data_IF_054184907694
#
_entry.id   IF_054184907694
#
_cell.length_a   1.000
_cell.length_b   1.000
_cell.length_c   1.000
_cell.angle_alpha   90.00
_cell.angle_beta   90.00
_cell.angle_gamma   90.00
#
_symmetry.space_group_name_H-M   'P 1'
#
loop_
_entity.id
_entity.type
_entity.pdbx_description
1 polymer ?
#
# COMPACT_ATOMS: atom_id res chain seq x y z
N UNK A 1 -10.79 -7.84 4.87
CA UNK A 1 -10.37 -6.65 5.11
C UNK A 1 -10.44 -5.68 6.46
N UNK A 2 -9.74 -5.28 6.57
CA UNK A 2 -9.96 -3.99 7.62
C UNK A 2 -10.30 -2.41 6.85
N UNK A 3 -10.80 -1.82 7.99
CA UNK A 3 -10.99 -0.02 7.73
C UNK A 3 -9.80 0.73 7.08
N UNK A 4 -8.54 -0.26 7.65
CA UNK A 4 -7.61 0.81 6.84
C UNK A 4 -7.36 0.99 5.83
N UNK A 5 -7.32 -0.14 4.68
CA UNK A 5 -7.24 -0.75 3.37
C UNK A 5 -8.66 -0.80 2.81
N UNK A 6 -9.55 0.32 2.59
CA UNK A 6 -11.10 0.25 2.16
C UNK A 6 -10.65 -0.36 0.46
N UNK A 7 -11.86 -1.35 0.41
CA UNK A 7 -12.29 -1.58 -1.02
C UNK A 7 -13.37 -1.24 -0.92
N UNK A 8 -14.04 -0.66 -2.37
CA UNK A 8 -14.89 -0.48 -3.12
C UNK A 8 -14.60 -0.69 -4.49
N UNK A 9 -16.40 -0.94 -4.88
CA UNK A 9 -16.17 -1.63 -6.04
C UNK A 9 -17.53 -0.81 -6.64
N UNK A 10 -17.18 -0.10 -7.61
CA UNK A 10 -18.51 0.62 -8.31
C UNK A 10 -18.38 0.27 -9.92
N UNK A 11 -19.66 -0.44 -10.33
CA UNK A 11 -19.11 -1.02 -11.54
C UNK A 11 -18.13 -2.23 -11.69
N UNK A 12 -17.08 -1.38 -13.00
CA UNK A 12 -16.37 -2.34 -13.38
C UNK A 12 -14.58 -1.59 -12.81
N UNK A 13 -14.92 -0.85 -12.02
CA UNK A 13 -13.47 0.11 -11.04
C UNK A 13 -13.64 -0.47 -9.37
N UNK A 14 -12.78 -1.06 -9.13
CA UNK A 14 -12.47 -0.99 -7.48
C UNK A 14 -11.46 0.18 -7.18
N UNK A 15 -11.99 1.04 -5.92
CA UNK A 15 -10.90 1.50 -5.57
C UNK A 15 -10.87 1.04 -4.14
N UNK A 16 -9.05 1.47 -3.85
CA UNK A 16 -8.51 0.78 -2.87
C UNK A 16 -7.95 2.27 -1.77
N UNK A 17 -8.47 2.40 -1.07
CA UNK A 17 -7.85 3.66 0.11
C UNK A 17 -7.05 3.47 0.97
N UNK A 18 -5.84 3.97 1.44
CA UNK A 18 -5.23 4.14 2.41
C UNK A 18 -6.15 4.85 3.48
N UNK A 19 -6.40 3.95 4.83
CA UNK A 19 -7.85 5.27 5.38
C UNK A 19 -6.88 5.70 6.68
N UNK A 20 -5.50 5.99 7.02
CA UNK A 20 -5.46 6.03 8.29
C UNK A 20 -4.78 7.67 8.42
N UNK A 21 -5.72 8.34 7.94
CA UNK A 21 -5.25 9.96 7.77
C UNK A 21 -4.63 11.18 8.91
N UNK A 22 -4.48 10.20 9.87
CA UNK A 22 -4.38 11.15 10.89
C UNK A 22 -3.12 10.92 10.92
N UNK A 23 -2.01 9.86 10.27
CA UNK A 23 -1.13 9.28 10.67
C UNK A 23 -0.53 9.57 8.92
N UNK A 24 -1.01 10.37 8.14
CA UNK A 24 -0.91 9.73 6.79
C UNK A 24 -0.54 9.01 6.04
N UNK A 25 -1.39 7.62 6.61
CA UNK A 25 -1.08 6.36 5.79
C UNK A 25 0.10 5.82 5.48
N UNK A 26 0.70 5.83 7.15
CA UNK A 26 2.12 5.19 6.84
C UNK A 26 1.46 3.34 6.17
N UNK A 27 2.73 2.84 5.82
CA UNK A 27 2.87 1.21 5.62
C UNK A 27 4.23 0.57 6.16
N UNK A 28 3.53 -0.49 6.23
CA UNK A 28 5.28 -1.61 6.50
C UNK A 28 4.40 -2.41 8.25
N UNK A 29 3.74 -2.24 8.55
CA UNK A 29 3.23 -3.23 9.50
C UNK A 29 2.62 -4.76 8.56
N UNK A 30 2.80 -5.73 9.47
CA UNK A 30 2.54 -7.01 9.14
C UNK A 30 0.75 -7.23 8.62
N UNK A 31 -0.37 -6.41 9.46
CA UNK A 31 -1.28 -6.16 8.99
C UNK A 31 -1.72 -5.74 7.16
N UNK A 32 -0.66 -4.68 7.18
CA UNK A 32 -1.19 -4.01 5.90
C UNK A 32 -0.58 -4.76 4.45
N UNK A 33 0.36 -5.69 4.80
CA UNK A 33 0.94 -6.79 4.15
C UNK A 33 -0.30 -7.62 3.58
N UNK A 34 -0.77 -8.29 4.86
CA UNK A 34 -2.14 -8.70 4.17
C UNK A 34 -3.63 -8.46 4.26
N UNK A 35 -3.45 -6.90 4.18
CA UNK A 35 -4.83 -6.24 3.41
C UNK A 35 -4.46 -6.16 2.15
N UNK A 36 -3.47 -5.67 1.78
CA UNK A 36 -2.73 -5.94 0.08
C UNK A 36 -2.76 -6.78 -0.53
N UNK A 37 -2.50 -8.39 0.08
CA UNK A 37 -2.45 -9.77 -0.57
C UNK A 37 -3.79 -10.10 -0.86
N UNK A 38 -5.19 -9.81 0.38
CA UNK A 38 -6.02 -9.91 0.20
C UNK A 38 -6.48 -9.11 -0.80
N UNK A 39 -6.41 -7.72 -1.05
CA UNK A 39 -6.92 -6.84 -1.98
C UNK A 39 -6.56 -7.19 -3.26
N UNK A 40 -5.16 -7.81 -3.75
CA UNK A 40 -4.83 -7.92 -4.87
C UNK A 40 -5.78 -9.51 -5.31
N UNK A 41 -5.91 -10.05 -4.43
CA UNK A 41 -6.55 -11.50 -4.42
C UNK A 41 -8.07 -11.04 -5.11
N UNK A 42 -8.67 -10.21 -4.45
CA UNK A 42 -10.26 -10.23 -4.61
C UNK A 42 -10.23 -9.57 -6.36
N UNK A 43 -9.38 -8.67 -6.43
CA UNK A 43 -9.56 -8.02 -7.96
C UNK A 43 -8.82 -8.81 -8.92
N UNK A 44 -7.97 -10.18 -8.99
CA UNK A 44 -7.55 -10.68 -9.58
C UNK A 44 -8.76 -11.64 -9.86
N UNK A 45 -9.44 -11.71 -9.18
CA UNK A 45 -10.13 -13.44 -8.96
C UNK A 45 -12.10 -12.87 -9.18
N UNK A 46 -11.57 -11.42 -9.36
CA UNK A 46 -13.48 -10.66 -10.20
C UNK A 46 -13.33 -10.28 -11.24
N UNK A 47 -13.76 -10.97 -12.26
CA UNK A 47 -13.89 -10.70 -13.44
C UNK A 47 -14.44 -9.28 -14.60
N UNK A 48 -14.93 -9.08 -13.26
CA UNK A 48 -16.14 -7.78 -13.44
C UNK A 48 -15.04 -6.13 -13.03
N UNK A 49 -13.78 -6.81 -12.54
CA UNK A 49 -13.17 -5.67 -12.40
C UNK A 49 -12.33 -5.52 -13.45
N UNK A 50 -12.09 -4.50 -14.00
CA UNK A 50 -11.05 -3.91 -15.09
C UNK A 50 -9.93 -3.08 -14.99
N UNK A 51 -10.11 -2.10 -13.69
CA UNK A 51 -9.67 -1.20 -13.28
C UNK A 51 -9.60 -0.85 -11.87
N UNK A 52 -7.84 -0.37 -11.18
CA UNK A 52 -8.34 -0.28 -9.80
C UNK A 52 -7.50 1.10 -10.09
N UNK A 53 -8.25 2.12 -9.05
CA UNK A 53 -7.75 3.24 -8.62
C UNK A 53 -7.22 3.27 -7.11
N UNK A 54 -6.08 3.59 -6.36
CA UNK A 54 -5.53 3.46 -5.82
C UNK A 54 -4.73 4.94 -5.35
N UNK A 55 -5.06 5.17 -4.15
CA UNK A 55 -4.90 6.60 -3.28
C UNK A 55 -5.26 6.86 -1.99
N UNK A 56 -4.49 8.00 -1.18
CA UNK A 56 -5.25 7.71 0.05
C UNK A 56 -5.86 8.57 0.69
N UNK A 57 -6.80 8.61 1.67
CA UNK A 57 -7.52 9.41 2.59
C UNK A 57 -6.67 10.36 3.48
N UNK A 58 -7.23 11.51 3.65
CA UNK A 58 -7.03 13.16 3.58
C UNK A 58 -5.92 13.40 3.25
N UNK A 59 -5.13 14.24 3.64
CA UNK A 59 -4.00 15.17 3.21
C UNK A 59 -2.56 13.96 2.50
N UNK A 60 -2.42 13.27 2.47
CA UNK A 60 -1.56 12.21 2.00
C UNK A 60 -1.28 11.25 1.38
N UNK A 61 -1.09 11.12 0.20
CA UNK A 61 -1.24 9.55 -0.27
C UNK A 61 -0.40 8.70 0.99
N UNK A 62 0.59 8.50 1.22
CA UNK A 62 1.74 7.67 2.15
C UNK A 62 2.29 8.31 2.49
N UNK A 63 3.02 8.23 3.92
CA UNK A 63 3.96 8.53 4.30
C UNK A 63 5.27 7.72 4.33
N UNK A 64 5.02 6.43 3.68
CA UNK A 64 5.38 5.23 3.49
C UNK A 64 6.21 4.60 5.09
N UNK A 65 6.88 3.83 5.45
CA UNK A 65 7.50 3.34 6.45
C UNK A 65 7.60 4.47 7.62
N UNK A 66 8.03 4.00 9.13
CA UNK A 66 7.57 4.50 10.36
C UNK A 66 8.90 5.14 10.44
N UNK A 67 9.60 6.23 10.21
CA UNK A 67 10.72 7.32 10.87
C UNK A 67 11.13 7.00 11.92
N UNK A 68 9.84 6.84 12.78
CA UNK A 68 10.37 6.96 14.37
C UNK A 68 11.28 5.60 15.09
N UNK A 69 10.08 4.68 14.12
CA UNK A 69 10.50 3.04 14.45
C UNK A 69 12.02 3.04 14.09
N UNK A 70 12.62 3.43 12.54
CA UNK A 70 13.87 3.45 12.12
C UNK A 70 14.97 3.72 12.98
N UNK A 71 14.51 4.89 13.74
CA UNK A 71 15.92 6.10 14.24
C UNK A 71 15.74 5.32 15.14
N UNK A 72 14.40 4.95 16.01
CA UNK A 72 14.85 4.36 17.79
C UNK A 72 14.87 2.57 17.37
N UNK A 73 15.19 1.98 15.81
CA UNK A 73 15.60 0.51 16.13
C UNK A 73 14.67 -0.48 16.63
N UNK A 74 13.00 0.38 16.30
CA UNK A 74 12.03 -0.09 17.62
C UNK A 74 10.92 -1.09 16.03
N UNK A 75 9.86 -1.54 17.27
CA UNK A 75 9.16 -2.23 16.16
C UNK A 75 9.56 -3.53 15.16
N UNK A 76 9.08 -3.05 13.08
CA UNK A 76 9.49 -3.57 12.72
C UNK A 76 10.69 -3.63 11.93
N UNK A 77 11.80 -2.96 12.93
CA UNK A 77 13.47 -2.03 12.67
C UNK A 77 14.10 -2.20 13.93
N UNK A 78 13.33 -3.02 14.25
CA UNK A 78 14.34 -3.63 15.62
C UNK A 78 15.10 -5.13 15.52
N UNK A 79 16.54 -5.37 16.32
CA UNK A 79 16.97 -6.18 16.49
C UNK A 79 18.56 -6.13 15.13
N UNK A 80 19.41 -7.37 14.50
CA UNK A 80 20.19 -7.47 13.64
C UNK A 80 19.77 -6.90 12.30
N UNK A 81 20.86 -6.89 11.76
CA UNK A 81 21.45 -6.61 9.98
C UNK A 81 20.07 -7.82 9.12
N UNK A 82 20.13 -8.77 9.75
CA UNK A 82 19.81 -9.91 9.10
C UNK A 82 18.44 -10.69 9.36
N UNK A 83 17.88 -9.94 10.95
CA UNK A 83 16.60 -9.73 10.86
C UNK A 83 15.96 -8.95 10.45
N UNK A 84 16.53 -7.65 10.39
CA UNK A 84 15.91 -6.48 9.28
C UNK A 84 15.50 -7.15 8.07
N UNK A 85 16.81 -7.29 7.46
CA UNK A 85 16.20 -8.46 6.08
C UNK A 85 15.65 -8.96 5.73
N UNK A 86 15.07 -9.88 6.76
CA UNK A 86 14.30 -10.92 6.73
C UNK A 86 12.55 -10.86 6.54
N UNK A 87 12.42 -9.54 7.95
CA UNK A 87 11.03 -8.33 8.05
C UNK A 87 11.24 -7.61 6.70
N UNK A 88 11.88 -6.85 5.95
CA UNK A 88 11.74 -6.77 4.83
C UNK A 88 11.39 -7.35 3.44
N UNK A 89 12.01 -8.81 3.26
CA UNK A 89 11.33 -9.96 2.61
C UNK A 89 10.41 -10.17 2.96
N UNK A 90 10.34 -10.54 4.06
CA UNK A 90 8.89 -11.24 4.32
C UNK A 90 7.56 -10.04 4.84
N UNK A 91 7.94 -8.81 4.99
CA UNK A 91 6.88 -7.72 4.94
C UNK A 91 7.05 -7.12 3.99
N UNK A 92 7.36 -5.94 4.48
CA UNK A 92 7.50 -4.67 3.15
C UNK A 92 7.42 -5.37 1.56
N UNK A 93 8.19 -5.95 1.07
CA UNK A 93 8.45 -6.31 -0.16
C UNK A 93 7.22 -7.14 -0.49
N UNK A 94 6.18 -7.72 -0.02
CA UNK A 94 5.32 -8.41 -0.02
C UNK A 94 4.06 -7.55 -0.54
N UNK A 95 3.96 -6.34 -0.04
CA UNK A 95 3.24 -4.87 -0.56
C UNK A 95 3.62 -4.71 -1.84
N UNK A 96 5.04 -4.67 -2.21
CA UNK A 96 5.48 -4.16 -3.61
C UNK A 96 4.70 -5.44 -4.57
N UNK A 97 4.57 -6.66 -3.96
CA UNK A 97 4.64 -7.58 -4.54
C UNK A 97 2.52 -7.78 -5.02
N UNK A 98 2.07 -7.69 -3.99
CA UNK A 98 0.59 -7.84 -3.99
C UNK A 98 0.25 -6.19 -5.30
N UNK A 99 0.89 -5.65 -5.31
CA UNK A 99 0.72 -4.19 -5.89
C UNK A 99 1.10 -4.91 -7.36
N UNK A 100 2.22 -4.83 -7.43
CA UNK A 100 2.80 -5.51 -8.78
C UNK A 100 1.68 -6.64 -9.48
N UNK A 101 1.13 -7.72 -8.62
CA UNK A 101 0.51 -8.73 -8.95
C UNK A 101 -1.17 -8.54 -9.55
N UNK A 102 -1.35 -7.06 -9.29
CA UNK A 102 -2.76 -7.02 -10.17
C UNK A 102 -2.98 -6.98 -11.46
N UNK A 103 -3.91 -7.82 -11.66
CA UNK A 103 -3.81 -7.91 -13.45
C UNK A 103 -4.86 -7.24 -14.28
N UNK A 104 -4.98 -6.14 -13.74
CA UNK A 104 -5.74 -5.04 -14.25
C UNK A 104 -4.69 -3.88 -14.25
N UNK A 105 -5.20 -3.05 -15.31
CA UNK A 105 -4.74 -1.19 -14.64
C UNK A 105 -4.81 -0.78 -13.43
N UNK A 106 -3.77 -0.47 -13.06
CA UNK A 106 -3.79 0.58 -11.93
C UNK A 106 -3.59 2.15 -11.88
N UNK A 107 -4.59 2.83 -11.60
CA UNK A 107 -3.89 4.08 -11.44
C UNK A 107 -3.89 4.48 -9.81
N UNK A 108 -2.89 4.96 -9.74
CA UNK A 108 -2.34 6.28 -8.62
C UNK A 108 -2.71 7.56 -8.55
N UNK A 109 -4.40 7.74 -8.27
CA UNK A 109 -4.55 8.69 -7.75
C UNK A 109 -3.69 9.69 -6.35
N UNK A 110 -2.65 9.97 -6.82
CA UNK A 110 -1.59 10.95 -5.80
C UNK A 110 -2.49 12.05 -5.11
N UNK A 111 -3.12 12.46 -3.98
CA UNK A 111 -3.81 13.38 -3.28
C UNK A 111 -2.86 14.07 -2.28
N UNK A 112 -1.38 13.73 -2.23
CA UNK A 112 -0.75 14.82 -1.79
C UNK A 112 0.52 13.65 -1.36
N UNK A 113 1.84 14.28 -0.55
CA UNK A 113 2.81 13.46 -0.39
C UNK A 113 3.12 12.07 -0.46
N UNK A 114 4.01 11.63 -1.03
CA UNK A 114 3.88 10.07 -1.47
C UNK A 114 5.43 9.66 -1.17
N UNK A 115 6.02 9.07 0.38
CA UNK A 115 7.16 9.42 0.23
C UNK A 115 7.69 7.64 0.77
N UNK A 116 9.00 7.57 0.14
CA UNK A 116 9.64 5.90 0.35
C UNK A 116 9.00 4.94 0.09
N UNK A 117 8.39 4.19 0.44
CA UNK A 117 7.40 3.17 0.56
C UNK A 117 6.28 3.52 -0.22
N UNK A 118 5.37 4.69 -0.03
CA UNK A 118 4.46 6.05 -0.63
C UNK A 118 4.68 5.88 -2.00
N UNK A 119 5.64 6.23 -2.30
CA UNK A 119 5.91 6.77 -3.91
C UNK A 119 6.80 5.09 -4.56
N UNK A 120 7.45 4.68 -4.17
CA UNK A 120 7.82 3.00 -4.54
C UNK A 120 5.98 1.98 -5.03
N UNK A 121 5.14 2.75 -4.55
CA UNK A 121 3.85 1.57 -4.66
C UNK A 121 2.94 2.65 -5.55
N UNK A 122 3.05 3.93 -5.49
CA UNK A 122 2.93 5.23 -6.61
C UNK A 122 3.25 4.67 -7.80
N UNK A 123 4.53 4.51 -8.12
CA UNK A 123 5.63 3.89 -8.87
C UNK A 123 5.03 2.74 -9.45
N UNK A 124 4.86 1.76 -9.22
CA UNK A 124 4.20 0.43 -8.89
C UNK A 124 2.99 0.79 -10.05
N UNK A 125 2.52 1.62 -10.07
CA UNK A 125 0.96 1.83 -10.57
C UNK A 125 1.32 2.24 -12.34
N UNK A 126 0.56 1.43 -13.60
CA UNK A 126 0.56 1.73 -14.75
C UNK A 126 0.34 3.56 -14.73
N UNK A 127 -0.46 4.02 -14.37
CA UNK A 127 -0.63 5.63 -14.51
C UNK A 127 -0.97 6.55 -13.13
N UNK A 128 -0.31 7.75 -12.93
CA UNK A 128 -0.49 8.51 -11.90
C UNK A 128 -0.87 9.53 -11.92
N UNK A 129 -1.97 10.17 -11.32
CA UNK A 129 -2.70 11.75 -11.28
C UNK A 129 -1.90 12.15 -10.13
N UNK A 130 -1.14 13.45 -10.23
CA UNK A 130 -0.85 13.53 -9.22
C UNK A 130 -1.45 15.31 -8.87
N UNK A 131 -2.22 15.88 -7.73
CA UNK A 131 -2.67 17.04 -7.42
C UNK A 131 -1.55 18.18 -7.16
#
# INVERSE_FOLDING_TARGET
MNEWLKFEKKGSIATLTMNRPDIRNPLGEPEDVQNFEEASDKINNDRDIRCVILTGAGKAFSAGGNVKNMQNKSGNFSGSSVALRERYRFGIHKIIKAVWNIDVPVIAAINGPAIGLGNDVACLADMRISS
#
